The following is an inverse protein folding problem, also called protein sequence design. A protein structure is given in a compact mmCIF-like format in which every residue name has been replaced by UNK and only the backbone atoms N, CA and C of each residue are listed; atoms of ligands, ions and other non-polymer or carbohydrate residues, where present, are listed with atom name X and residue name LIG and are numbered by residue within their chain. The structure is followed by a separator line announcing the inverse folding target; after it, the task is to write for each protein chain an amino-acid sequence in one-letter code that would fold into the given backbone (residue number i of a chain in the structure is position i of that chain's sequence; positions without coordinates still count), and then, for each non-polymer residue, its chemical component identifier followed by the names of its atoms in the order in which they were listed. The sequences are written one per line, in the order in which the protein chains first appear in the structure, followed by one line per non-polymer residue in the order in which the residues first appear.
data_IF_228308749905
#
_entry.id   IF_228308749905
#
_cell.length_a   1.000
_cell.length_b   1.000
_cell.length_c   1.000
_cell.angle_alpha   90.00
_cell.angle_beta   90.00
_cell.angle_gamma   90.00
#
_symmetry.space_group_name_H-M   'P 1'
#
loop_
_entity.id
_entity.type
_entity.pdbx_description
1 polymer ?
#
# COMPACT_ATOMS: atom_id res chain seq x y z
N UNK A 1 18.02 -5.16 -42.41
CA UNK A 1 18.37 -4.97 -40.98
C UNK A 1 17.22 -4.75 -40.35
N UNK A 2 16.39 -5.21 -39.00
CA UNK A 2 15.62 -4.87 -38.52
C UNK A 2 16.26 -4.15 -36.84
N UNK A 3 15.35 -3.04 -37.20
CA UNK A 3 16.05 -2.00 -36.09
C UNK A 3 14.71 -2.27 -34.80
N UNK A 4 15.59 -2.98 -34.15
CA UNK A 4 15.10 -3.09 -32.47
C UNK A 4 14.84 -1.37 -31.51
N UNK A 5 13.59 -1.21 -32.01
CA UNK A 5 13.51 -0.11 -31.04
C UNK A 5 13.29 -0.73 -29.44
N UNK A 6 13.92 -0.25 -28.64
CA UNK A 6 13.81 -0.44 -27.22
C UNK A 6 13.06 0.56 -26.76
N UNK A 7 11.97 -0.34 -26.50
CA UNK A 7 11.06 0.74 -25.62
C UNK A 7 11.73 0.88 -24.39
N UNK A 8 12.07 1.75 -23.98
CA UNK A 8 12.56 2.80 -22.37
C UNK A 8 10.99 2.74 -21.55
N UNK A 9 10.86 1.25 -20.95
CA UNK A 9 9.99 1.04 -20.13
C UNK A 9 10.16 1.90 -18.80
N UNK A 10 10.16 3.62 -18.91
CA UNK A 10 9.92 4.59 -18.13
C UNK A 10 8.92 4.17 -17.38
N UNK A 11 9.24 3.70 -15.70
CA UNK A 11 8.67 2.89 -14.59
C UNK A 11 8.44 4.40 -14.02
N UNK A 12 7.90 5.17 -14.21
CA UNK A 12 6.70 6.27 -13.59
C UNK A 12 6.39 5.40 -12.97
N UNK A 13 6.10 5.30 -11.51
CA UNK A 13 5.53 4.77 -10.11
C UNK A 13 3.97 5.51 -10.66
N UNK A 14 3.17 5.29 -10.72
CA UNK A 14 1.40 5.25 -10.94
C UNK A 14 1.47 6.13 -9.59
N UNK A 15 1.44 7.42 -9.58
CA UNK A 15 0.67 7.81 -7.90
C UNK A 15 -0.81 7.02 -7.53
N UNK A 16 -0.78 6.80 -6.44
CA UNK A 16 -1.99 6.40 -5.70
C UNK A 16 -2.67 7.51 -5.84
N UNK A 17 -3.35 7.41 -6.47
CA UNK A 17 -4.74 8.78 -6.23
C UNK A 17 -6.38 8.22 -6.37
N UNK A 18 -6.54 7.17 -6.06
CA UNK A 18 -7.89 6.12 -5.55
C UNK A 18 -7.69 4.76 -5.34
N UNK A 19 -8.97 4.55 -4.58
CA UNK A 19 -9.53 3.09 -4.04
C UNK A 19 -8.76 1.72 -5.18
N UNK A 20 -9.04 2.55 -6.60
CA UNK A 20 -9.22 1.60 -7.67
C UNK A 20 -8.13 1.02 -8.33
N UNK A 21 -6.49 1.91 -8.04
CA UNK A 21 -5.70 1.86 -8.86
C UNK A 21 -4.50 1.03 -7.23
N UNK A 22 -5.35 0.89 -6.48
CA UNK A 22 -4.21 0.34 -5.16
C UNK A 22 -3.64 -0.96 -5.59
N UNK A 23 -4.40 -2.04 -6.15
CA UNK A 23 -3.68 -3.41 -6.38
C UNK A 23 -2.59 -3.33 -7.63
N UNK A 24 -2.39 -2.31 -8.53
CA UNK A 24 -1.33 -1.84 -9.78
C UNK A 24 -0.58 -0.92 -8.79
N UNK A 25 -0.77 -0.42 -8.06
CA UNK A 25 0.01 0.34 -7.12
C UNK A 25 1.15 -0.26 -6.07
N UNK A 26 0.07 -1.23 -5.48
CA UNK A 26 0.74 -2.02 -4.61
C UNK A 26 2.11 -3.10 -5.14
N UNK A 27 2.04 -3.46 -6.57
CA UNK A 27 2.56 -4.16 -7.64
C UNK A 27 4.08 -3.32 -7.79
N UNK A 28 3.78 -2.35 -7.96
CA UNK A 28 4.69 -1.82 -8.62
C UNK A 28 5.32 -1.05 -7.65
N UNK A 29 5.02 -0.99 -6.34
CA UNK A 29 5.88 -0.08 -4.75
C UNK A 29 6.24 -1.69 -4.64
N UNK A 30 5.90 -2.59 -4.48
CA UNK A 30 6.93 -3.63 -3.93
C UNK A 30 7.80 -4.29 -4.68
N UNK A 31 7.40 -4.20 -6.46
CA UNK A 31 8.70 -3.97 -7.46
C UNK A 31 9.69 -3.15 -7.27
N UNK A 32 9.55 -1.60 -7.14
CA UNK A 32 10.17 -1.22 -6.67
C UNK A 32 11.28 -1.24 -5.24
N UNK A 33 10.75 -1.27 -4.43
CA UNK A 33 10.91 -1.43 -2.89
C UNK A 33 12.23 -3.14 -3.08
N UNK A 34 11.88 -4.13 -3.75
CA UNK A 34 12.73 -4.89 -4.08
C UNK A 34 13.92 -4.70 -5.23
N UNK A 35 13.69 -4.05 -6.10
CA UNK A 35 14.88 -3.67 -6.53
C UNK A 35 15.68 -2.74 -5.88
N UNK A 36 15.46 -1.85 -5.03
CA UNK A 36 16.10 -0.91 -3.55
C UNK A 36 16.37 -2.05 -2.80
N UNK A 37 16.04 -3.25 -3.12
CA UNK A 37 16.25 -4.41 -1.53
C UNK A 37 16.15 -3.46 -0.08
N UNK A 38 14.56 -2.70 -0.14
CA UNK A 38 14.53 -2.37 0.93
C UNK A 38 12.85 -2.54 1.50
N UNK A 39 12.42 -4.23 0.93
CA UNK A 39 11.47 -4.31 0.74
C UNK A 39 10.99 -4.89 2.09
N UNK A 40 12.27 -5.40 2.78
CA UNK A 40 12.00 -6.49 4.49
C UNK A 40 11.81 -5.37 5.11
N UNK A 41 11.86 -3.90 5.23
CA UNK A 41 12.18 -3.00 6.08
C UNK A 41 10.25 -2.44 5.78
N UNK A 42 9.40 -2.42 4.75
CA UNK A 42 8.26 -2.34 4.68
C UNK A 42 7.39 -3.10 5.22
N UNK A 43 7.75 -4.53 4.80
CA UNK A 43 7.32 -5.50 5.43
C UNK A 43 7.12 -5.76 7.14
N UNK A 44 8.15 -5.39 7.62
CA UNK A 44 8.88 -5.45 8.87
C UNK A 44 9.71 -6.88 9.25
N UNK A 45 10.12 -7.40 7.89
CA UNK A 45 10.36 -8.75 7.76
C UNK A 45 12.37 -8.58 8.29
N UNK A 46 12.60 -7.70 8.16
CA UNK A 46 13.83 -7.42 8.35
C UNK A 46 13.99 -7.56 10.00
N UNK A 47 14.86 -8.26 10.52
CA UNK A 47 15.38 -8.63 11.56
C UNK A 47 16.09 -7.67 11.95
N UNK A 48 16.25 -6.41 11.63
CA UNK A 48 17.17 -5.54 12.50
C UNK A 48 15.81 -4.45 12.58
N UNK A 49 14.65 -4.62 13.01
CA UNK A 49 13.83 -4.15 13.61
C UNK A 49 14.04 -3.21 14.82
N UNK A 50 14.06 -2.09 15.40
CA UNK A 50 14.39 -1.60 16.95
C UNK A 50 13.72 -2.48 18.04
N UNK A 51 12.61 -2.57 17.62
CA UNK A 51 11.48 -3.62 18.49
C UNK A 51 11.87 -4.54 19.11
N UNK A 52 12.38 -5.30 17.73
CA UNK A 52 12.96 -6.59 17.95
C UNK A 52 14.61 -7.11 19.37
N UNK A 53 15.02 -5.75 18.88
CA UNK A 53 16.49 -5.44 19.27
C UNK A 53 16.68 -6.11 20.74
N UNK A 54 15.26 -5.92 21.79
CA UNK A 54 15.39 -6.20 22.97
C UNK A 54 16.03 -7.30 23.29
N UNK A 55 16.26 -8.26 22.70
CA UNK A 55 16.55 -9.78 23.35
C UNK A 55 18.45 -10.25 23.17
N UNK A 56 19.02 -9.29 22.13
CA UNK A 56 20.19 -9.48 21.44
C UNK A 56 21.55 -8.83 21.61
N UNK A 57 21.88 -9.58 23.11
CA UNK A 57 23.42 -9.30 23.84
C UNK A 57 24.45 -9.46 23.10
N UNK A 58 24.31 -8.76 22.31
CA UNK A 58 26.27 -8.43 21.52
C UNK A 58 26.05 -7.05 21.47
N UNK A 59 28.13 -6.76 22.17
CA UNK A 59 28.60 -5.11 22.10
C UNK A 59 27.61 -4.28 21.54
N UNK A 60 27.53 -3.37 22.19
CA UNK A 60 27.30 -2.09 21.99
C UNK A 60 27.24 -0.86 20.73
N UNK A 61 28.42 -1.56 19.95
CA UNK A 61 28.89 -0.51 18.88
C UNK A 61 28.12 -1.28 17.89
N UNK A 62 28.00 -2.48 17.61
CA UNK A 62 27.18 -3.13 16.48
C UNK A 62 25.89 -3.06 16.59
N UNK A 63 25.24 -2.93 17.54
CA UNK A 63 23.76 -2.43 17.90
C UNK A 63 23.87 -1.29 17.13
N UNK A 64 24.54 0.27 17.31
CA UNK A 64 24.46 1.12 17.45
C UNK A 64 24.71 1.28 15.59
N UNK A 65 25.32 0.66 15.06
CA UNK A 65 25.14 1.27 13.15
C UNK A 65 24.00 0.15 12.54
N UNK A 66 23.78 -1.20 13.18
CA UNK A 66 22.79 -1.82 12.85
C UNK A 66 21.11 -0.65 13.02
N UNK A 67 21.17 -0.02 13.91
CA UNK A 67 19.72 0.56 14.00
C UNK A 67 20.08 2.14 13.32
N UNK A 68 21.01 2.61 13.10
CA UNK A 68 21.67 3.83 12.23
C UNK A 68 21.07 3.10 10.52
N UNK A 69 21.32 1.92 9.97
CA UNK A 69 21.27 1.52 8.52
C UNK A 69 19.91 1.19 8.75
N UNK A 70 19.21 0.51 9.78
CA UNK A 70 17.38 0.35 9.44
C UNK A 70 16.56 1.56 9.64
N UNK A 71 17.51 2.42 10.22
CA UNK A 71 16.69 4.38 10.29
C UNK A 71 17.00 4.54 9.01
N UNK A 72 17.83 4.47 8.13
CA UNK A 72 18.51 5.31 6.91
C UNK A 72 17.21 4.03 5.81
N UNK A 73 17.32 3.16 5.98
CA UNK A 73 16.47 2.17 4.95
C UNK A 73 15.06 2.56 5.38
N UNK A 74 14.44 2.94 6.79
CA UNK A 74 13.08 3.34 7.20
C UNK A 74 12.79 4.55 6.20
N UNK A 75 13.31 5.44 6.59
CA UNK A 75 13.54 6.34 5.87
C UNK A 75 13.33 6.78 4.37
N UNK A 76 14.26 5.65 3.68
CA UNK A 76 14.75 5.26 2.47
C UNK A 76 12.89 4.65 1.58
N UNK A 77 12.26 4.05 2.25
CA UNK A 77 11.11 3.34 1.99
C UNK A 77 10.37 4.36 2.76
N UNK A 78 10.45 4.82 3.30
CA UNK A 78 8.78 6.20 3.88
C UNK A 78 9.24 6.82 2.34
N UNK A 79 10.09 7.57 1.79
CA UNK A 79 10.14 8.96 0.78
C UNK A 79 9.77 8.03 -0.01
N UNK A 80 10.47 6.85 -0.45
CA UNK A 80 9.52 5.91 -1.91
C UNK A 80 8.07 5.63 -1.63
N UNK A 81 7.51 5.92 -0.96
CA UNK A 81 6.38 5.63 -1.03
C UNK A 81 5.24 6.76 -1.13
N UNK A 82 5.95 7.57 -0.20
CA UNK A 82 5.58 9.38 0.17
C UNK A 82 5.24 9.76 -1.04
N UNK A 83 6.81 9.62 -2.49
CA UNK A 83 6.71 9.93 -3.56
C UNK A 83 5.70 9.30 -4.86
N UNK A 84 5.01 8.28 -4.43
CA UNK A 84 3.99 7.25 -4.85
C UNK A 84 2.90 7.30 -4.80
N UNK A 85 2.10 8.48 -3.68
CA UNK A 85 0.71 8.58 -3.45
C UNK A 85 0.50 9.63 -3.26
N UNK A 86 -1.03 10.28 -3.66
CA UNK A 86 -1.29 11.64 -3.94
C UNK A 86 -1.19 12.71 -2.26
N UNK A 87 -1.15 13.80 -2.38
CA UNK A 87 -1.18 14.94 -0.97
C UNK A 87 -2.18 14.20 -0.45
N UNK A 88 -3.21 14.08 -0.81
CA UNK A 88 -4.90 13.53 -0.41
C UNK A 88 -4.77 12.43 0.95
N UNK A 89 -3.94 11.50 0.04
CA UNK A 89 -3.50 10.14 0.89
C UNK A 89 -2.14 10.47 2.12
N UNK A 90 -1.25 11.59 1.10
CA UNK A 90 -0.20 11.90 2.07
C UNK A 90 -0.64 12.50 3.69
N UNK A 91 -1.86 13.21 3.48
CA UNK A 91 -2.58 13.85 5.03
C UNK A 91 -2.76 12.91 6.07
N UNK A 92 -3.88 12.14 5.03
CA UNK A 92 -3.98 11.11 5.77
C UNK A 92 -3.29 9.98 6.64
N UNK A 93 -2.10 9.71 6.33
CA UNK A 93 -1.02 8.96 6.62
C UNK A 93 0.26 9.62 7.40
N UNK A 94 0.01 11.10 7.38
CA UNK A 94 1.23 12.08 8.26
C UNK A 94 1.62 11.25 9.69
N UNK A 95 0.78 11.20 10.27
CA UNK A 95 1.04 10.54 11.71
C UNK A 95 2.06 8.91 11.84
N UNK A 96 1.93 8.72 10.69
CA UNK A 96 2.99 7.56 10.24
C UNK A 96 4.48 7.48 10.37
N UNK A 97 5.19 7.33 11.34
CA UNK A 97 6.74 7.75 11.14
C UNK A 97 7.23 6.29 10.91
N UNK A 98 6.93 5.64 10.86
CA UNK A 98 7.68 3.92 10.26
C UNK A 98 6.99 3.49 8.85
N UNK A 99 8.16 3.48 7.89
CA UNK A 99 7.67 2.71 6.54
C UNK A 99 6.67 1.84 6.60
N UNK A 100 6.77 0.71 7.63
CA UNK A 100 5.58 -0.29 8.20
C UNK A 100 4.27 0.16 8.22
N UNK A 101 4.33 1.13 9.10
CA UNK A 101 2.44 1.97 9.81
C UNK A 101 2.41 2.54 8.84
N UNK A 102 3.06 3.37 7.56
CA UNK A 102 2.56 4.28 6.67
C UNK A 102 2.17 3.56 5.73
N UNK A 103 2.47 1.83 4.83
CA UNK A 103 2.21 0.77 4.31
C UNK A 103 0.79 0.85 4.99
N UNK A 104 0.82 0.13 5.93
CA UNK A 104 -0.48 -0.59 6.72
C UNK A 104 -1.52 0.70 6.62
N UNK A 105 -1.42 1.70 7.04
CA UNK A 105 -2.27 2.56 6.86
C UNK A 105 -3.18 2.46 5.53
N UNK A 106 -1.98 3.01 4.23
CA UNK A 106 -2.67 2.86 3.26
C UNK A 106 -3.33 1.85 3.01
N UNK A 107 -2.55 0.53 3.35
CA UNK A 107 -3.77 -1.13 3.04
C UNK A 107 -5.28 -0.52 4.16
N UNK A 108 -5.00 -0.38 5.43
CA UNK A 108 -6.43 -0.34 5.91
C UNK A 108 -7.21 0.60 5.32
N UNK A 109 -6.60 2.23 4.38
CA UNK A 109 -7.39 3.25 4.01
C UNK A 109 -8.02 2.55 2.86
N UNK A 110 -7.72 1.48 2.16
CA UNK A 110 -8.16 0.66 0.64
C UNK A 110 -9.12 0.18 0.88
N UNK A 111 -9.29 -0.94 2.04
CA UNK A 111 -9.86 -1.64 2.61
C UNK A 111 -11.35 -1.38 3.24
N UNK A 112 -11.14 -0.11 4.06
CA UNK A 112 -12.61 0.44 3.78
C UNK A 112 -13.14 1.34 3.43
N UNK A 113 -12.40 1.83 1.87
CA UNK A 113 -12.80 2.71 1.03
C UNK A 113 -13.81 1.67 0.22
N UNK A 114 -13.04 0.39 -0.08
CA UNK A 114 -13.24 -1.05 -0.90
C UNK A 114 -14.84 -1.60 -0.41
N UNK A 115 -15.00 -1.78 1.11
CA UNK A 115 -16.30 -2.42 1.93
C UNK A 115 -17.58 -0.79 1.94
N UNK A 116 -17.04 0.53 2.11
CA UNK A 116 -17.77 1.32 1.89
C UNK A 116 -18.63 1.42 -0.08
N UNK A 117 -17.62 1.31 -1.32
CA UNK A 117 -17.77 1.09 -2.09
C UNK A 117 -18.80 -0.18 -2.67
N UNK A 118 -18.51 -1.17 -1.88
CA UNK A 118 -19.23 -2.33 -2.24
C UNK A 118 -20.76 -2.20 -1.33
N UNK A 119 -20.74 -1.83 -0.31
CA UNK A 119 -21.89 -1.67 0.73
C UNK A 119 -22.71 -0.48 -0.88
N UNK A 120 -22.08 0.89 -1.19
CA UNK A 120 -23.19 0.97 -1.76
C UNK A 120 -23.64 0.96 -3.07
N UNK A 121 -22.87 0.43 -3.74
CA UNK A 121 -23.14 -0.91 -4.56
C UNK A 121 -24.39 -1.76 -4.32
N UNK A 122 -24.29 -2.90 -3.63
CA UNK A 122 -25.16 -3.48 -2.88
C UNK A 122 -26.86 -2.46 -2.52
N UNK A 123 -26.55 -1.87 -1.40
CA UNK A 123 -27.39 -0.35 -1.91
C UNK A 123 -28.30 -0.17 -3.00
N UNK A 124 -27.58 0.37 -4.74
CA UNK A 124 -27.93 0.87 -5.28
C UNK A 124 -28.76 -0.30 -5.94
N UNK A 125 -28.23 -1.62 -5.96
CA UNK A 125 -29.06 -2.88 -7.27
C UNK A 125 -29.84 -2.92 -6.42
N UNK A 126 -29.96 -3.19 -5.10
CA UNK A 126 -31.04 -3.69 -4.01
C UNK A 126 -32.51 -2.77 -4.09
N UNK A 127 -32.16 -1.38 -4.64
CA UNK A 127 -33.06 -0.44 -4.76
C UNK A 127 -33.83 0.23 -6.38
N UNK A 128 -32.65 -0.51 -6.68
CA UNK A 128 -32.72 -1.14 -8.24
C UNK A 128 -34.02 -1.21 -8.66
N UNK A 129 -35.31 -0.96 -9.80
CA UNK A 129 -36.24 -1.86 -10.31
C UNK A 129 -35.67 -2.76 -11.41
N UNK A 130 -36.70 -3.69 -11.08
CA UNK A 130 -35.90 -5.04 -11.60
C UNK A 130 -37.15 -4.70 -12.94
N UNK A 131 -36.87 -5.23 -14.30
CA UNK A 131 -37.86 -4.34 -15.40
C UNK A 131 -39.57 -5.49 -15.27
N UNK A 132 -39.82 -3.93 -15.10
CA UNK A 132 -41.36 -4.05 -14.69
C UNK A 132 -42.04 -3.27 -13.37
N UNK A 133 -41.07 -2.62 -12.85
CA UNK A 133 -41.38 -1.25 -11.83
C UNK A 133 -41.36 -2.06 -10.22
N UNK A 134 -40.98 -3.31 -9.90
CA UNK A 134 -40.68 -4.09 -9.06
C UNK A 134 -39.09 -4.14 -8.41
N UNK A 135 -38.77 -3.19 -7.21
CA UNK A 135 -37.46 -3.24 -6.53
C UNK A 135 -37.15 -4.66 -6.60
N UNK A 136 -35.89 -4.93 -6.93
CA UNK A 136 -35.10 -6.32 -6.71
C UNK A 136 -34.71 -7.12 -5.79
N UNK A 137 -35.15 -6.06 -4.35
CA UNK A 137 -35.27 -6.02 -2.81
C UNK A 137 -36.48 -7.76 -2.59
N UNK A 138 -37.67 -7.18 -3.60
CA UNK A 138 -39.14 -8.05 -3.39
C UNK A 138 -38.82 -9.51 -4.02
N UNK A 139 -38.07 -9.26 -4.36
CA UNK A 139 -37.60 -11.02 -5.67
C UNK A 139 -36.50 -11.86 -4.72
N UNK A 140 -35.50 -10.69 -3.59
CA UNK A 140 -34.73 -12.00 -3.08
C UNK A 140 -35.35 -12.47 -1.64
N UNK A 141 -36.38 -12.01 -1.34
CA UNK A 141 -37.30 -11.98 -0.13
C UNK A 141 -37.74 -13.86 0.48
N UNK A 142 -37.52 -14.32 -0.93
CA UNK A 142 -38.54 -15.43 -1.22
C UNK A 142 -37.30 -17.08 -1.58
N UNK A 143 -36.07 -16.27 -0.89
CA UNK A 143 -35.10 -17.82 -0.60
C UNK A 143 -35.13 -18.03 1.45
#
# INVERSE_FOLDING_TARGET
MSSNTASTDTTTCLTLISPSNFQIWKLQITAKLQREKVLGVALGTDTFSPSLSGSLTISGTATGEKVRKWMEWNERVHGIIQDSISDALLLKTEMHTTAKDLFNALLSIHQVSSLASAFYIFQQLFNSALSGGSAISKHITLL
#
